data_IF_191364094599
#
_entry.id   IF_191364094599
#
_cell.length_a   1.000
_cell.length_b   1.000
_cell.length_c   1.000
_cell.angle_alpha   90.00
_cell.angle_beta   90.00
_cell.angle_gamma   90.00
#
_symmetry.space_group_name_H-M   'P 1'
#
loop_
_entity.id
_entity.type
_entity.pdbx_description
1 polymer ?
#
# COMPACT_ATOMS: atom_id res chain seq x y z
N UNK A 1 14.71 -39.54 -30.09
CA UNK A 1 14.73 -38.31 -29.38
C UNK A 1 13.64 -37.49 -29.31
N UNK A 2 12.47 -37.39 -30.27
CA UNK A 2 11.27 -36.43 -30.35
C UNK A 2 10.33 -37.05 -29.63
N UNK A 3 10.16 -38.23 -28.74
CA UNK A 3 9.19 -38.90 -27.89
C UNK A 3 9.40 -38.39 -26.44
N UNK A 4 10.80 -38.18 -26.56
CA UNK A 4 11.07 -38.06 -25.02
C UNK A 4 11.15 -36.56 -24.78
N UNK A 5 11.38 -35.53 -25.64
CA UNK A 5 11.09 -34.65 -25.98
C UNK A 5 9.69 -33.66 -25.29
N UNK A 6 8.68 -34.85 -26.12
CA UNK A 6 7.28 -34.32 -26.26
C UNK A 6 7.14 -34.66 -24.81
N UNK A 7 7.39 -35.90 -24.37
CA UNK A 7 6.62 -36.29 -22.81
C UNK A 7 7.57 -35.16 -21.71
N UNK A 8 8.34 -34.35 -21.91
CA UNK A 8 9.17 -33.43 -21.02
C UNK A 8 8.28 -32.26 -21.58
N UNK A 9 7.72 -31.59 -22.55
CA UNK A 9 6.85 -30.97 -22.95
C UNK A 9 5.31 -31.12 -22.44
N UNK A 10 4.63 -32.45 -22.06
CA UNK A 10 3.21 -32.61 -21.33
C UNK A 10 3.86 -32.60 -19.91
N UNK A 11 5.21 -33.58 -19.35
CA UNK A 11 5.19 -32.71 -17.60
C UNK A 11 5.19 -31.71 -17.46
N UNK A 12 5.77 -30.69 -18.16
CA UNK A 12 6.08 -28.96 -17.48
C UNK A 12 4.33 -28.40 -18.07
N UNK A 13 3.81 -28.48 -18.52
CA UNK A 13 2.66 -28.57 -19.09
C UNK A 13 1.44 -28.76 -17.66
N UNK A 14 2.04 -30.16 -17.41
CA UNK A 14 0.74 -30.83 -16.49
C UNK A 14 0.81 -29.96 -14.90
N UNK A 15 2.43 -29.89 -14.59
CA UNK A 15 3.29 -28.78 -13.59
C UNK A 15 2.81 -27.58 -13.39
N UNK A 16 2.34 -26.89 -14.75
CA UNK A 16 2.24 -25.13 -14.78
C UNK A 16 0.70 -25.40 -14.25
N UNK A 17 -0.36 -26.26 -14.69
CA UNK A 17 -1.78 -26.39 -14.09
C UNK A 17 -1.78 -26.78 -12.46
N UNK A 18 -0.71 -27.01 -11.74
CA UNK A 18 -0.66 -27.65 -10.46
C UNK A 18 0.12 -26.52 -9.76
N UNK A 19 0.54 -25.66 -10.94
CA UNK A 19 1.02 -24.33 -10.07
C UNK A 19 0.46 -23.29 -9.65
N UNK A 20 -1.01 -23.08 -9.08
CA UNK A 20 -1.68 -22.17 -8.61
C UNK A 20 -0.54 -21.40 -7.39
N UNK A 21 -0.11 -20.62 -8.22
CA UNK A 21 1.07 -19.57 -7.07
C UNK A 21 0.47 -18.63 -6.05
N UNK A 22 -0.88 -18.83 -5.81
CA UNK A 22 -2.10 -18.22 -4.77
C UNK A 22 -2.91 -19.33 -4.46
N UNK A 23 -3.19 -19.72 -4.58
CA UNK A 23 -4.75 -20.97 -4.09
C UNK A 23 -3.97 -21.80 -2.87
N UNK A 24 -2.95 -21.96 -2.07
CA UNK A 24 -2.34 -22.87 -0.91
C UNK A 24 -2.30 -21.42 0.00
N UNK A 25 -2.66 -20.07 0.33
CA UNK A 25 -1.99 -19.84 1.31
C UNK A 25 -3.40 -19.11 1.82
N UNK A 26 -3.69 -19.28 3.28
CA UNK A 26 -4.94 -19.08 3.64
C UNK A 26 -5.27 -17.59 3.72
N UNK A 27 -6.03 -16.96 3.61
CA UNK A 27 -6.45 -14.99 3.66
C UNK A 27 -5.82 -14.80 5.20
N UNK A 28 -4.94 -14.05 5.09
CA UNK A 28 -3.73 -13.14 5.70
C UNK A 28 -5.07 -12.99 7.03
N UNK A 29 -5.16 -13.22 8.56
CA UNK A 29 -5.89 -12.55 9.37
C UNK A 29 -4.86 -12.06 10.24
N UNK A 30 -5.58 -11.51 11.47
CA UNK A 30 -5.32 -10.80 13.03
C UNK A 30 -4.21 -12.24 13.38
N UNK A 31 -4.61 -13.43 13.12
CA UNK A 31 -4.16 -14.57 14.03
C UNK A 31 -2.87 -15.11 13.34
N UNK A 32 -2.29 -14.64 12.01
CA UNK A 32 -1.00 -14.19 11.98
C UNK A 32 -0.17 -13.69 12.02
N UNK A 33 -0.26 -13.14 12.88
CA UNK A 33 0.71 -11.95 13.85
C UNK A 33 0.86 -13.02 15.78
N UNK A 34 1.62 -12.26 16.05
CA UNK A 34 1.78 -13.06 17.66
C UNK A 34 1.22 -12.60 18.61
N UNK A 35 0.58 -13.10 19.41
CA UNK A 35 -0.46 -12.38 20.20
C UNK A 35 -0.03 -11.18 20.90
N UNK A 36 -0.91 -10.53 21.15
CA UNK A 36 -1.03 -8.75 21.64
C UNK A 36 -0.37 -7.95 20.66
N UNK A 37 -0.13 -8.63 19.30
CA UNK A 37 0.33 -7.48 18.30
C UNK A 37 -0.90 -6.23 17.90
N UNK A 38 -0.42 -4.87 18.26
CA UNK A 38 -1.14 -4.13 18.50
C UNK A 38 -1.69 -3.23 16.54
N UNK A 39 -2.69 -3.59 16.23
CA UNK A 39 -2.92 -2.65 14.90
C UNK A 39 -3.50 -1.67 14.89
N UNK A 40 -3.43 -0.38 14.55
CA UNK A 40 -4.08 0.71 14.65
C UNK A 40 -4.09 1.89 13.62
N UNK A 41 -4.57 2.98 13.47
CA UNK A 41 -4.71 4.17 12.61
C UNK A 41 -3.67 5.54 13.16
N UNK A 42 -2.94 5.92 12.35
CA UNK A 42 -2.46 7.26 13.03
C UNK A 42 -2.78 8.63 11.99
N UNK A 43 -2.59 9.73 12.08
CA UNK A 43 -2.98 11.38 12.01
C UNK A 43 -1.96 12.13 12.55
N UNK A 44 -2.04 13.36 11.44
CA UNK A 44 -1.09 14.46 11.73
C UNK A 44 -1.83 15.74 12.03
N UNK A 45 -1.77 16.61 13.46
CA UNK A 45 -2.46 17.61 12.86
C UNK A 45 -2.77 18.83 11.85
N UNK A 46 -1.81 19.09 11.36
CA UNK A 46 -2.24 19.66 10.13
C UNK A 46 -3.01 19.13 9.30
N UNK A 47 -2.75 18.05 9.01
CA UNK A 47 -3.88 17.07 7.98
C UNK A 47 -5.35 16.65 8.40
N UNK A 48 -5.70 17.19 9.96
CA UNK A 48 -7.24 16.83 10.60
C UNK A 48 -7.32 18.06 11.51
N UNK A 49 -6.66 18.31 12.59
CA UNK A 49 -7.30 19.32 13.16
C UNK A 49 -7.48 21.04 12.77
N UNK A 50 -8.71 21.40 12.30
CA UNK A 50 -9.29 22.77 11.89
C UNK A 50 -8.88 24.01 13.04
N UNK A 51 -9.28 25.02 12.66
CA UNK A 51 -8.97 26.15 13.50
C UNK A 51 -7.47 26.33 13.81
N UNK A 52 -6.64 26.36 12.33
CA UNK A 52 -5.53 26.81 12.19
C UNK A 52 -5.21 28.39 12.88
N UNK A 53 -6.25 28.92 12.88
CA UNK A 53 -5.67 30.56 13.54
C UNK A 53 -7.08 30.64 14.76
N UNK A 54 -7.23 29.07 15.32
CA UNK A 54 -8.25 29.63 16.61
C UNK A 54 -7.36 29.31 18.17
N UNK A 55 -8.52 29.55 19.13
CA UNK A 55 -8.13 28.77 20.43
C UNK A 55 -6.50 29.56 21.25
N UNK A 56 -5.88 30.47 20.28
CA UNK A 56 -4.60 30.61 20.61
C UNK A 56 -3.60 30.23 20.25
N UNK A 57 -3.78 29.35 19.02
CA UNK A 57 -2.55 28.70 18.30
C UNK A 57 -1.97 29.53 17.68
N UNK A 58 -0.44 29.20 17.73
CA UNK A 58 0.31 30.35 16.82
C UNK A 58 0.62 29.56 15.64
N UNK A 59 1.50 30.07 14.65
CA UNK A 59 1.21 29.44 13.12
C UNK A 59 2.73 28.85 13.37
N UNK A 60 2.19 27.40 12.25
CA UNK A 60 3.45 26.18 12.13
C UNK A 60 3.94 26.73 11.15
N UNK A 61 5.39 26.25 10.54
CA UNK A 61 5.94 26.11 9.16
C UNK A 61 4.80 25.71 8.46
N UNK A 62 4.32 24.26 8.17
CA UNK A 62 2.93 24.38 7.16
C UNK A 62 1.97 25.65 6.92
N UNK A 63 1.84 26.03 7.75
CA UNK A 63 0.85 27.52 7.73
C UNK A 63 1.63 28.37 6.95
N UNK A 64 2.76 28.76 7.20
CA UNK A 64 3.80 29.99 6.30
C UNK A 64 3.53 29.23 4.89
N UNK A 65 4.19 28.26 4.66
CA UNK A 65 4.61 27.34 3.51
C UNK A 65 3.29 27.48 2.50
N UNK A 66 2.11 26.62 3.09
CA UNK A 66 0.77 26.14 2.40
C UNK A 66 0.18 28.06 1.95
N UNK A 67 0.72 29.18 2.45
CA UNK A 67 0.39 30.38 2.22
C UNK A 67 1.06 30.78 1.24
N UNK A 68 2.10 30.50 1.32
CA UNK A 68 3.23 31.34 0.40
C UNK A 68 3.32 30.84 -0.87
N UNK A 69 2.65 29.70 -0.95
CA UNK A 69 3.18 28.11 -1.98
C UNK A 69 1.62 28.06 -2.36
N UNK A 70 0.12 28.91 -2.93
CA UNK A 70 -0.56 27.79 -3.42
C UNK A 70 -0.87 26.98 -4.32
N UNK A 71 -0.19 27.07 -5.14
CA UNK A 71 0.23 26.53 -6.78
C UNK A 71 1.16 25.27 -6.26
N UNK A 72 1.90 25.00 -5.34
CA UNK A 72 2.79 23.61 -5.36
C UNK A 72 1.91 22.49 -5.34
N UNK A 73 1.10 22.34 -5.67
CA UNK A 73 0.27 20.93 -6.08
C UNK A 73 0.51 20.27 -6.86
N UNK A 74 1.59 18.92 -7.51
CA UNK A 74 1.36 18.55 -8.85
C UNK A 74 0.19 18.51 -9.56
N UNK A 75 -0.02 19.35 -10.72
CA UNK A 75 -1.13 19.65 -11.21
C UNK A 75 -1.48 18.03 -11.86
N UNK A 76 -2.93 17.57 -11.79
CA UNK A 76 -3.00 16.72 -12.36
C UNK A 76 -3.22 16.78 -13.63
N UNK A 77 -3.06 17.43 -14.17
CA UNK A 77 -2.73 18.07 -15.76
C UNK A 77 -1.24 17.55 -16.32
N UNK A 78 -0.50 17.49 -15.25
CA UNK A 78 0.76 16.56 -15.97
C UNK A 78 1.18 15.28 -15.57
N UNK A 79 0.09 14.38 -15.56
CA UNK A 79 0.05 12.95 -15.72
C UNK A 79 -0.68 12.69 -17.23
#
# INVERSE_FOLDING_TARGET
MLGRLLLQLLLLAAASDAYDGGAGQPPISRRSFPEGFIFGTASAAYQYEDGAMDGGRGPSIWDTFTHQHPGMHTPLSSL
#
